data_IF_570913705228
#
_entry.id   IF_570913705228
#
_cell.length_a   1.000
_cell.length_b   1.000
_cell.length_c   1.000
_cell.angle_alpha   90.00
_cell.angle_beta   90.00
_cell.angle_gamma   90.00
#
_symmetry.space_group_name_H-M   'P 1'
#
loop_
_entity.id
_entity.type
_entity.pdbx_description
1 polymer ?
#
# COMPACT_ATOMS: atom_id res chain seq x y z
N UNK A 1 34.01 47.01 44.89
CA UNK A 1 34.40 46.09 43.99
C UNK A 1 33.46 45.03 44.16
N UNK A 2 33.12 44.46 43.60
CA UNK A 2 31.78 43.90 44.08
C UNK A 2 31.80 42.60 42.52
N UNK A 3 32.57 41.56 43.11
CA UNK A 3 32.50 40.16 42.25
C UNK A 3 31.41 39.49 42.73
N UNK A 4 30.46 39.42 42.13
CA UNK A 4 29.06 38.41 42.05
C UNK A 4 29.90 36.87 41.09
N UNK A 5 30.48 36.26 42.17
CA UNK A 5 30.58 34.47 41.32
C UNK A 5 28.78 34.22 40.28
N UNK A 6 29.06 34.54 39.17
CA UNK A 6 28.17 33.79 38.42
C UNK A 6 28.22 32.63 38.96
N UNK A 7 27.40 31.02 39.92
CA UNK A 7 28.13 29.98 39.59
C UNK A 7 27.73 29.30 38.93
N UNK A 8 28.61 28.99 37.58
CA UNK A 8 27.95 28.07 36.48
C UNK A 8 28.25 27.28 36.81
N UNK A 9 26.68 26.51 37.21
CA UNK A 9 25.89 25.63 37.84
C UNK A 9 26.35 24.46 36.45
N UNK A 10 27.41 23.81 36.17
CA UNK A 10 27.56 22.91 34.93
C UNK A 10 26.20 21.85 34.61
N UNK A 11 25.34 22.53 33.30
CA UNK A 11 24.08 21.59 33.24
C UNK A 11 24.13 20.16 32.91
N UNK A 12 23.64 18.85 33.82
CA UNK A 12 24.08 17.84 33.42
C UNK A 12 22.74 17.41 32.85
N UNK A 13 22.99 16.59 31.12
CA UNK A 13 21.89 16.27 30.49
C UNK A 13 21.41 14.67 30.86
N UNK A 14 20.67 14.08 30.68
CA UNK A 14 20.27 12.91 30.49
C UNK A 14 19.11 12.64 30.21
N UNK A 15 19.17 11.29 29.45
CA UNK A 15 18.61 10.91 28.28
C UNK A 15 17.78 9.42 28.85
N UNK A 16 16.78 9.32 28.68
CA UNK A 16 15.47 7.94 28.58
C UNK A 16 14.77 8.38 27.07
N UNK A 17 15.22 6.51 27.27
CA UNK A 17 14.43 5.47 25.63
C UNK A 17 13.93 4.43 26.69
N UNK A 18 12.78 4.77 25.62
CA UNK A 18 12.06 3.53 25.47
C UNK A 18 11.84 2.86 24.28
N UNK A 19 11.77 1.58 23.92
CA UNK A 19 11.74 1.14 22.42
C UNK A 19 10.42 0.63 22.05
N UNK A 20 9.52 0.85 23.15
CA UNK A 20 8.26 0.22 22.85
C UNK A 20 8.22 -1.27 22.84
N UNK A 21 9.36 -2.13 22.78
CA UNK A 21 9.44 -3.66 22.39
C UNK A 21 9.89 -3.89 24.29
N UNK A 22 9.69 -3.67 25.55
CA UNK A 22 10.19 -3.58 26.65
C UNK A 22 11.47 -3.18 26.78
N UNK A 23 12.25 -2.98 25.73
CA UNK A 23 13.82 -2.59 26.38
C UNK A 23 14.30 -1.14 26.31
N UNK A 24 15.36 -0.44 26.82
CA UNK A 24 14.97 0.95 27.28
C UNK A 24 16.67 1.53 27.36
N UNK A 25 17.00 2.89 26.93
CA UNK A 25 18.50 3.15 26.86
C UNK A 25 18.42 4.72 27.70
N UNK A 26 19.66 4.76 28.22
CA UNK A 26 20.50 5.68 28.83
C UNK A 26 21.23 6.51 27.93
N UNK A 27 22.11 6.44 26.74
CA UNK A 27 22.91 6.95 26.25
C UNK A 27 22.36 8.10 25.45
N UNK A 28 22.95 9.16 25.22
CA UNK A 28 22.49 10.05 23.99
C UNK A 28 21.84 9.77 22.56
N UNK A 29 23.07 8.71 22.27
CA UNK A 29 22.60 8.41 20.55
C UNK A 29 22.58 6.72 20.49
N UNK A 30 21.39 6.09 21.35
CA UNK A 30 21.60 4.51 21.01
C UNK A 30 21.46 4.14 19.82
N UNK A 31 21.62 2.91 19.64
CA UNK A 31 21.58 1.95 18.56
C UNK A 31 20.66 0.94 18.98
N UNK A 32 19.11 0.58 18.33
CA UNK A 32 18.51 -0.88 18.48
C UNK A 32 18.18 -1.11 17.46
N UNK A 33 17.78 -2.94 17.38
CA UNK A 33 17.57 -3.57 16.61
C UNK A 33 16.49 -4.25 17.54
N UNK A 34 15.25 -4.31 16.18
CA UNK A 34 13.98 -5.16 16.69
C UNK A 34 14.13 -6.48 15.88
N UNK A 35 14.20 -7.69 16.94
CA UNK A 35 14.22 -8.59 16.07
C UNK A 35 12.79 -9.00 15.65
N UNK A 36 11.83 -8.68 16.14
CA UNK A 36 9.90 -9.19 16.14
C UNK A 36 9.61 -7.77 15.12
N UNK A 37 9.17 -7.83 13.52
CA UNK A 37 8.53 -7.28 12.98
C UNK A 37 7.59 -6.66 13.60
N UNK A 38 6.98 -5.43 13.72
CA UNK A 38 6.31 -4.87 14.18
C UNK A 38 6.14 -3.38 14.24
N UNK A 39 4.93 -2.47 14.90
CA UNK A 39 4.93 -1.19 14.73
C UNK A 39 5.19 -0.93 16.17
N UNK A 40 6.32 0.39 16.25
CA UNK A 40 6.82 0.39 17.75
C UNK A 40 6.85 1.71 17.95
N UNK A 41 6.12 2.34 19.22
CA UNK A 41 6.23 3.78 19.65
C UNK A 41 7.51 3.81 20.67
N UNK A 42 8.19 4.47 20.19
CA UNK A 42 9.46 4.77 20.65
C UNK A 42 9.53 6.03 21.63
N UNK A 43 10.12 6.51 22.17
CA UNK A 43 9.50 7.56 23.10
C UNK A 43 11.15 8.53 23.58
N UNK A 44 11.25 9.06 23.27
CA UNK A 44 12.69 9.74 24.06
C UNK A 44 12.21 10.66 24.87
N UNK A 45 12.80 10.94 26.41
CA UNK A 45 12.72 11.59 27.60
C UNK A 45 13.89 12.66 27.76
N UNK A 46 14.21 13.76 27.55
CA UNK A 46 15.70 14.06 27.87
C UNK A 46 15.17 15.15 29.35
N UNK A 47 16.04 14.99 30.24
CA UNK A 47 16.33 16.07 31.24
C UNK A 47 17.27 16.75 31.39
N UNK A 48 16.92 17.83 32.22
CA UNK A 48 18.30 19.09 32.86
C UNK A 48 18.16 19.29 34.11
N UNK A 49 19.28 18.83 34.92
CA UNK A 49 19.57 18.58 36.52
C UNK A 49 18.19 18.40 36.94
N UNK A 50 18.18 16.92 36.30
CA UNK A 50 17.10 15.89 37.07
C UNK A 50 15.42 16.39 36.50
N UNK A 51 15.36 17.55 35.94
CA UNK A 51 14.14 18.26 35.60
C UNK A 51 13.74 17.81 34.17
N UNK A 52 12.46 17.48 33.99
CA UNK A 52 12.08 17.33 32.49
C UNK A 52 12.41 18.43 31.90
N UNK A 53 12.80 18.26 30.30
CA UNK A 53 13.23 19.37 29.69
C UNK A 53 12.50 18.85 28.35
N UNK A 54 12.59 17.92 27.63
CA UNK A 54 11.92 17.29 26.47
C UNK A 54 11.59 16.29 26.45
N UNK A 55 10.30 15.51 25.46
CA UNK A 55 9.63 14.33 25.57
C UNK A 55 9.15 14.36 24.53
N UNK A 56 9.26 13.37 23.56
CA UNK A 56 8.94 13.17 22.13
C UNK A 56 8.78 11.15 21.76
N UNK A 57 7.72 11.37 20.91
CA UNK A 57 7.31 10.10 20.73
C UNK A 57 7.68 9.63 18.87
N UNK A 58 7.90 8.75 18.82
CA UNK A 58 8.22 8.15 17.38
C UNK A 58 7.60 6.98 17.01
N UNK A 59 7.14 6.76 15.50
CA UNK A 59 6.77 5.49 14.94
C UNK A 59 7.89 4.77 14.32
N UNK A 60 8.14 3.53 14.59
CA UNK A 60 9.04 3.04 14.37
C UNK A 60 8.21 1.66 13.32
N UNK A 61 8.51 1.58 12.08
CA UNK A 61 8.27 0.52 11.08
C UNK A 61 8.94 -0.65 11.05
N UNK A 62 9.36 -1.37 11.78
CA UNK A 62 10.29 -2.63 11.72
C UNK A 62 9.55 -3.73 10.69
N UNK A 63 8.46 -3.34 10.37
CA UNK A 63 7.70 -4.73 9.36
C UNK A 63 8.24 -4.25 7.65
N UNK A 64 8.58 -2.93 7.30
CA UNK A 64 9.07 -2.84 6.13
C UNK A 64 10.64 -3.62 5.65
N UNK A 65 11.81 -3.65 6.62
CA UNK A 65 12.37 -3.68 6.72
C UNK A 65 12.45 -5.61 6.39
N UNK A 66 11.62 -6.59 6.70
CA UNK A 66 11.26 -8.06 6.85
C UNK A 66 10.85 -8.13 5.83
N UNK A 67 10.46 -7.27 4.80
CA UNK A 67 9.51 -7.48 3.72
C UNK A 67 10.72 -7.57 2.55
N UNK A 68 10.90 -9.32 1.85
CA UNK A 68 11.99 -9.18 0.79
C UNK A 68 11.10 -8.74 -0.56
N UNK A 69 10.32 -9.45 -0.91
CA UNK A 69 9.50 -8.95 -2.24
C UNK A 69 8.17 -9.10 -2.39
N UNK A 70 7.21 -8.55 -2.61
CA UNK A 70 5.75 -9.06 -3.76
C UNK A 70 5.62 -9.56 -4.60
N UNK A 71 5.09 -10.61 -5.00
CA UNK A 71 4.82 -10.99 -6.64
C UNK A 71 3.39 -11.69 -6.43
N UNK A 72 2.93 -11.79 -7.41
CA UNK A 72 1.93 -11.82 -8.65
C UNK A 72 1.99 -13.65 -8.80
N UNK A 73 0.65 -14.55 -8.46
CA UNK A 73 0.29 -15.67 -9.26
C UNK A 73 -0.70 -15.02 -10.02
N UNK A 74 -0.37 -15.40 -11.22
CA UNK A 74 -1.32 -15.28 -12.25
C UNK A 74 -1.52 -16.44 -13.41
N UNK A 75 -2.63 -16.14 -14.24
CA UNK A 75 -3.11 -17.46 -15.15
C UNK A 75 -1.62 -17.11 -16.03
N UNK A 76 -1.76 -18.32 -16.59
CA UNK A 76 -0.82 -17.98 -18.15
C UNK A 76 -1.29 -17.01 -19.20
N UNK A 77 -2.55 -16.90 -19.01
CA UNK A 77 -2.94 -15.63 -19.71
C UNK A 77 -3.76 -14.77 -19.42
N UNK A 78 -4.31 -13.62 -19.60
CA UNK A 78 -5.59 -12.55 -19.14
C UNK A 78 -5.53 -12.23 -20.38
N UNK A 79 -6.81 -12.82 -20.80
CA UNK A 79 -7.68 -11.63 -21.81
C UNK A 79 -8.72 -10.52 -21.88
N UNK A 80 -8.56 -9.46 -23.08
CA UNK A 80 -9.37 -8.46 -22.70
C UNK A 80 -10.67 -9.43 -22.50
N UNK A 81 -12.08 -8.37 -21.34
CA UNK A 81 -13.41 -9.04 -21.16
C UNK A 81 -13.64 -9.97 -20.65
N UNK A 82 -12.46 -11.14 -19.86
CA UNK A 82 -12.79 -12.45 -19.20
C UNK A 82 -12.40 -12.03 -18.20
N UNK A 83 -13.04 -12.67 -16.74
CA UNK A 83 -12.67 -12.01 -15.72
C UNK A 83 -11.19 -12.90 -15.36
N UNK A 84 -10.25 -12.69 -14.43
CA UNK A 84 -9.09 -13.41 -14.37
C UNK A 84 -8.86 -13.18 -12.76
N UNK A 85 -8.11 -14.28 -12.17
CA UNK A 85 -7.79 -14.02 -10.68
C UNK A 85 -6.59 -13.65 -10.83
N UNK A 86 -6.16 -13.02 -9.71
CA UNK A 86 -4.59 -12.47 -8.96
C UNK A 86 -4.57 -12.98 -7.64
N UNK A 87 -3.14 -13.11 -7.28
CA UNK A 87 -3.08 -13.67 -5.95
C UNK A 87 -1.70 -12.95 -5.46
N UNK A 88 -1.55 -12.29 -4.69
CA UNK A 88 -0.30 -11.78 -4.06
C UNK A 88 0.56 -13.20 -3.23
N UNK A 89 1.62 -13.65 -3.42
CA UNK A 89 2.71 -13.92 -2.79
C UNK A 89 3.69 -12.67 -2.03
N UNK A 90 3.91 -13.03 -0.85
CA UNK A 90 4.69 -12.56 -0.11
C UNK A 90 5.93 -13.34 0.27
N UNK A 91 7.35 -12.48 -0.09
CA UNK A 91 8.40 -13.04 0.53
C UNK A 91 9.15 -12.44 1.75
N UNK A 92 8.91 -12.80 2.82
CA UNK A 92 9.40 -11.93 4.03
C UNK A 92 10.24 -13.04 5.00
N UNK A 93 11.18 -12.41 5.96
CA UNK A 93 11.64 -13.07 7.02
C UNK A 93 10.98 -13.73 8.37
N UNK A 94 9.33 -13.28 8.31
CA UNK A 94 8.80 -13.90 9.49
C UNK A 94 7.04 -13.75 8.22
N UNK A 95 6.49 -14.96 9.27
CA UNK A 95 5.47 -15.22 9.04
C UNK A 95 3.96 -13.40 9.40
N UNK A 96 3.86 -13.04 8.41
CA UNK A 96 3.26 -11.38 7.95
C UNK A 96 1.70 -11.69 8.11
N UNK A 97 0.84 -11.19 8.73
CA UNK A 97 -0.53 -11.08 8.24
C UNK A 97 -0.93 -9.80 7.71
N UNK A 98 -0.98 -9.44 6.85
CA UNK A 98 -1.00 -7.90 5.81
C UNK A 98 -2.50 -8.05 5.07
N UNK A 99 -2.86 -6.54 5.05
CA UNK A 99 -4.14 -6.17 4.31
C UNK A 99 -3.51 -5.88 2.91
N UNK A 100 -4.12 -6.32 1.94
CA UNK A 100 -3.68 -5.67 0.51
C UNK A 100 -4.83 -5.19 -0.26
N UNK A 101 -4.24 -3.67 -0.53
CA UNK A 101 -5.28 -2.96 -1.78
C UNK A 101 -4.43 -2.78 -3.26
N UNK A 102 -5.40 -3.39 -4.29
CA UNK A 102 -4.75 -3.34 -5.25
C UNK A 102 -5.15 -2.12 -5.87
N UNK A 103 -4.42 -1.17 -6.74
CA UNK A 103 -4.76 0.02 -7.53
C UNK A 103 -4.44 -0.46 -9.00
N UNK A 104 -6.00 -0.76 -9.90
CA UNK A 104 -5.95 -0.75 -11.61
C UNK A 104 -5.80 0.39 -11.94
N UNK A 105 -5.32 0.21 -13.65
CA UNK A 105 -5.58 1.64 -14.30
C UNK A 105 -6.82 1.98 -14.06
N UNK A 106 -7.45 3.96 -14.30
CA UNK A 106 -8.52 4.14 -14.12
C UNK A 106 -9.53 4.60 -12.66
N UNK A 107 -8.00 3.69 -11.79
CA UNK A 107 -8.34 4.19 -10.21
C UNK A 107 -9.39 3.15 -9.57
N UNK A 108 -9.70 2.21 -10.14
CA UNK A 108 -10.24 1.01 -9.70
C UNK A 108 -9.37 0.27 -8.51
N UNK A 109 -10.31 0.07 -7.43
CA UNK A 109 -9.36 -0.14 -6.31
C UNK A 109 -10.27 -1.78 -5.69
N UNK A 110 -9.45 -2.57 -5.42
CA UNK A 110 -9.75 -3.53 -4.77
C UNK A 110 -8.87 -4.10 -3.49
N UNK A 111 -9.60 -4.70 -2.79
CA UNK A 111 -8.76 -5.01 -1.61
C UNK A 111 -8.70 -6.85 -1.30
N UNK A 112 -7.79 -7.34 -0.62
CA UNK A 112 -7.49 -8.88 -0.60
C UNK A 112 -6.40 -9.25 -0.60
N UNK A 113 -6.07 -10.14 -0.45
CA UNK A 113 -4.52 -11.37 -0.97
C UNK A 113 -5.03 -11.69 -2.31
N UNK A 114 -6.08 -12.14 -2.38
CA UNK A 114 -6.81 -12.63 -4.27
C UNK A 114 -8.10 -11.66 -4.25
N UNK A 115 -7.91 -11.73 -5.60
CA UNK A 115 -8.63 -10.69 -6.31
C UNK A 115 -9.35 -11.44 -7.79
N UNK A 116 -10.55 -10.98 -8.34
CA UNK A 116 -10.97 -11.23 -9.29
C UNK A 116 -10.71 -9.59 -10.14
N UNK A 117 -10.29 -9.45 -11.47
CA UNK A 117 -10.26 -8.35 -12.19
C UNK A 117 -10.83 -8.75 -13.64
N UNK A 118 -11.02 -7.63 -14.37
CA UNK A 118 -11.26 -7.61 -15.71
C UNK A 118 -10.92 -6.42 -16.31
N UNK A 119 -10.01 -6.50 -17.69
CA UNK A 119 -9.64 -5.55 -18.78
C UNK A 119 -10.80 -5.37 -19.68
N UNK A 120 -10.77 -3.97 -20.54
CA UNK A 120 -11.71 -3.86 -20.73
C UNK A 120 -10.74 -3.53 -22.59
N UNK A 121 -9.31 -3.36 -22.16
CA UNK A 121 -8.51 -2.89 -23.09
C UNK A 121 -7.67 -3.79 -23.36
N UNK A 122 -7.12 -4.41 -24.45
CA UNK A 122 -5.74 -5.06 -24.58
C UNK A 122 -4.48 -4.17 -24.23
N UNK A 123 -2.97 -4.98 -24.54
CA UNK A 123 -2.03 -4.55 -24.13
C UNK A 123 -1.63 -4.27 -22.66
N UNK A 124 -0.31 -3.63 -22.25
CA UNK A 124 0.37 -3.61 -20.76
C UNK A 124 -0.25 -2.14 -19.99
N UNK A 125 -0.56 -3.20 -19.03
CA UNK A 125 -1.12 -2.05 -17.99
C UNK A 125 -0.54 -2.48 -16.83
N UNK A 126 -0.20 -0.87 -16.46
CA UNK A 126 0.24 -1.23 -14.86
C UNK A 126 -0.56 -1.41 -13.50
N UNK A 127 -0.28 -2.22 -12.73
CA UNK A 127 -0.96 -2.87 -11.55
C UNK A 127 -0.10 -2.09 -9.97
N UNK A 128 -1.06 -1.03 -9.55
CA UNK A 128 0.01 -1.03 -8.12
C UNK A 128 -0.79 -1.98 -7.12
N UNK A 129 0.24 -2.69 -6.41
CA UNK A 129 -0.07 -3.27 -5.19
C UNK A 129 0.64 -3.01 -3.52
N UNK A 130 -0.37 -2.29 -2.57
CA UNK A 130 -0.05 -1.60 -1.39
C UNK A 130 -0.37 -2.62 -0.30
N UNK A 131 0.79 -2.87 0.55
CA UNK A 131 0.77 -3.92 1.80
C UNK A 131 0.84 -3.32 2.88
N UNK A 132 -0.56 -3.47 3.68
CA UNK A 132 -0.84 -2.71 4.73
C UNK A 132 -0.49 -3.51 5.68
N UNK A 133 0.05 -3.12 7.70
CA UNK A 133 -0.04 -3.51 8.96
C UNK A 133 -0.54 -2.96 9.40
N UNK A 134 -1.83 -3.18 10.40
CA UNK A 134 -2.26 -2.33 11.40
C UNK A 134 -2.65 -0.89 10.57
N UNK A 135 -3.31 -0.77 8.98
CA UNK A 135 -3.45 0.61 8.61
C UNK A 135 -1.99 1.40 8.35
N UNK A 136 -1.28 0.82 8.78
CA UNK A 136 0.35 1.74 8.00
C UNK A 136 0.72 0.95 6.62
N UNK A 137 0.80 1.31 5.58
CA UNK A 137 1.94 0.89 4.37
C UNK A 137 2.73 0.53 4.94
N UNK A 138 3.26 -1.02 4.38
CA UNK A 138 4.58 -1.57 5.11
C UNK A 138 4.98 -2.12 3.61
N UNK A 139 4.64 -1.91 2.52
CA UNK A 139 5.40 -2.22 1.18
C UNK A 139 4.51 -1.62 0.49
N UNK A 140 4.81 -1.42 -0.75
CA UNK A 140 4.47 -1.31 -2.55
C UNK A 140 5.49 -1.94 -3.34
N UNK A 141 4.62 -2.88 -4.46
CA UNK A 141 5.16 -2.62 -6.00
C UNK A 141 4.24 -2.06 -7.14
N UNK A 142 4.41 -2.30 -7.95
CA UNK A 142 4.23 -2.22 -9.16
C UNK A 142 3.95 -3.33 -10.38
N UNK A 143 3.02 -3.73 -10.84
CA UNK A 143 3.43 -4.94 -12.15
C UNK A 143 2.88 -4.88 -12.91
N UNK A 144 3.25 -5.00 -14.41
CA UNK A 144 2.94 -4.89 -15.63
C UNK A 144 2.10 -5.60 -16.17
N UNK A 145 0.87 -6.34 -16.31
CA UNK A 145 0.01 -6.92 -16.68
C UNK A 145 -0.23 -7.13 -18.23
N UNK A 146 0.03 -7.80 -19.29
CA UNK A 146 -0.09 -8.08 -20.49
C UNK A 146 -1.11 -9.04 -20.75
N UNK A 147 -1.80 -7.71 -21.50
CA UNK A 147 -3.59 -8.44 -21.97
C UNK A 147 -3.97 -8.85 -23.46
N UNK A 148 -4.24 -10.14 -23.93
CA UNK A 148 -4.21 -10.19 -24.83
C UNK A 148 -5.71 -10.53 -25.34
N UNK A 149 -5.72 -9.69 -27.06
CA UNK A 149 -7.11 -10.27 -27.18
C UNK A 149 -7.93 -11.72 -27.17
N UNK A 150 -9.34 -11.50 -26.89
CA UNK A 150 -9.87 -12.81 -26.71
C UNK A 150 -10.12 -13.02 -28.02
N UNK A 151 -9.60 -14.89 -27.90
CA UNK A 151 -9.28 -15.45 -28.94
C UNK A 151 -10.69 -16.48 -29.34
N UNK A 152 -11.99 -15.82 -28.58
CA UNK A 152 -12.70 -16.80 -29.07
C UNK A 152 -13.39 -16.53 -30.32
N UNK A 153 -12.90 -18.12 -31.01
CA UNK A 153 -13.40 -18.10 -31.93
C UNK A 153 -14.97 -17.83 -32.63
N UNK A 154 -14.94 -17.15 -33.80
CA UNK A 154 -16.50 -16.87 -34.36
C UNK A 154 -16.96 -17.58 -35.05
N UNK A 155 -16.42 -19.20 -34.80
CA UNK A 155 -16.55 -20.34 -35.12
C UNK A 155 -17.98 -21.33 -35.10
N UNK A 156 -18.41 -20.97 -33.27
CA UNK A 156 -19.55 -21.23 -33.21
C UNK A 156 -20.78 -20.71 -34.15
N UNK A 157 -21.01 -21.78 -34.61
CA UNK A 157 -22.35 -21.13 -35.94
C UNK A 157 -23.56 -20.96 -34.55
N UNK A 158 -23.81 -19.55 -34.83
CA UNK A 158 -25.38 -19.85 -34.30
C UNK A 158 -26.11 -20.89 -35.07
N UNK A 159 -26.89 -22.08 -34.31
CA UNK A 159 -27.36 -22.82 -35.29
C UNK A 159 -28.33 -22.07 -35.97
N UNK A 160 -28.30 -22.09 -37.52
CA UNK A 160 -29.83 -21.98 -37.73
C UNK A 160 -31.06 -21.83 -37.06
N UNK A 161 -31.49 -21.12 -36.35
CA UNK A 161 -32.79 -21.01 -35.90
C UNK A 161 -33.43 -22.00 -36.46
N UNK A 162 -34.17 -22.91 -36.32
CA UNK A 162 -35.19 -23.97 -36.41
C UNK A 162 -36.62 -22.82 -37.00
N UNK A 163 -36.65 -22.53 -38.22
CA UNK A 163 -37.98 -22.03 -38.86
C UNK A 163 -39.56 -22.38 -38.08
N UNK A 164 -39.21 -23.79 -37.44
CA UNK A 164 -40.39 -23.89 -36.91
C UNK A 164 -41.00 -23.82 -35.68
N UNK A 165 -40.98 -22.57 -35.71
CA UNK A 165 -41.55 -21.59 -34.36
C UNK A 165 -42.19 -20.19 -34.60
N UNK A 166 -42.85 -20.13 -35.69
CA UNK A 166 -43.71 -18.54 -35.80
C UNK A 166 -44.72 -18.71 -34.61
N UNK A 167 -44.20 -17.83 -33.80
CA UNK A 167 -45.25 -16.85 -32.62
C UNK A 167 -45.12 -15.56 -32.79
N UNK A 168 -46.25 -14.62 -33.14
CA UNK A 168 -45.90 -13.69 -33.58
C UNK A 168 -45.57 -12.49 -32.01
N UNK A 169 -45.38 -11.19 -32.12
CA UNK A 169 -45.92 -10.24 -30.75
C UNK A 169 -45.00 -9.96 -30.62
N UNK A 170 -44.17 -8.51 -30.54
CA UNK A 170 -44.98 -7.32 -30.55
C UNK A 170 -43.57 -6.04 -30.68
N UNK A 171 -44.15 -4.75 -31.30
CA UNK A 171 -43.03 -4.16 -31.30
C UNK A 171 -43.04 -3.19 -30.33
N UNK A 172 -41.93 -2.55 -29.79
CA UNK A 172 -41.06 -1.66 -28.71
C UNK A 172 -40.12 -0.58 -29.20
N UNK A 173 -40.21 0.37 -29.82
CA UNK A 173 -39.20 1.62 -30.44
C UNK A 173 -39.04 2.29 -28.92
N UNK A 174 -37.89 2.85 -28.96
CA UNK A 174 -37.57 4.10 -28.74
C UNK A 174 -35.96 3.94 -27.93
N UNK A 175 -35.10 4.65 -29.00
CA UNK A 175 -35.25 6.05 -29.21
C UNK A 175 -34.30 6.85 -28.16
N UNK A 176 -32.72 7.33 -28.16
CA UNK A 176 -31.94 8.45 -27.68
C UNK A 176 -31.57 8.29 -26.38
N UNK A 177 -30.55 8.63 -25.61
CA UNK A 177 -29.09 9.62 -25.98
C UNK A 177 -28.70 9.69 -25.37
N UNK A 178 -27.32 9.69 -25.98
CA UNK A 178 -26.18 9.82 -25.26
C UNK A 178 -26.15 11.45 -24.54
N UNK A 179 -25.20 11.76 -23.04
CA UNK A 179 -24.62 12.61 -23.24
C UNK A 179 -23.56 12.28 -21.86
N UNK A 180 -22.19 12.54 -21.96
CA UNK A 180 -20.81 12.41 -21.66
C UNK A 180 -20.45 13.89 -20.82
N UNK A 181 -20.56 13.54 -19.35
CA UNK A 181 -20.23 15.10 -18.48
C UNK A 181 -19.26 14.56 -18.25
N UNK A 182 -18.54 15.69 -18.98
CA UNK A 182 -16.73 15.58 -18.61
C UNK A 182 -16.83 16.30 -16.81
N UNK A 183 -16.21 14.98 -15.87
CA UNK A 183 -15.84 15.54 -14.99
C UNK A 183 -14.03 15.97 -14.68
N UNK A 184 -13.08 17.09 -14.48
CA UNK A 184 -12.21 16.86 -14.30
C UNK A 184 -11.71 16.37 -12.83
N UNK A 185 -10.51 15.52 -12.75
CA UNK A 185 -10.42 15.54 -11.17
C UNK A 185 -8.56 16.48 -11.20
N UNK A 186 -8.84 17.09 -10.21
CA UNK A 186 -8.10 17.85 -9.70
C UNK A 186 -6.39 17.05 -9.14
N UNK A 187 -5.37 17.31 -9.43
CA UNK A 187 -4.31 16.49 -9.16
C UNK A 187 -3.33 16.96 -7.79
N UNK A 188 -3.90 16.09 -7.12
CA UNK A 188 -3.37 16.49 -5.96
C UNK A 188 -1.64 15.55 -6.05
N UNK A 189 -0.70 16.17 -6.39
CA UNK A 189 0.81 15.67 -6.33
C UNK A 189 1.10 15.31 -4.37
N UNK A 190 0.87 14.15 -4.00
CA UNK A 190 2.03 13.94 -2.76
C UNK A 190 3.02 13.60 -3.21
N UNK A 191 4.35 14.06 -3.23
CA UNK A 191 5.46 13.66 -3.16
C UNK A 191 6.21 13.25 -1.80
N UNK A 192 6.10 11.65 -1.36
CA UNK A 192 7.51 11.51 -0.26
C UNK A 192 8.58 10.72 -0.66
N UNK A 193 9.34 11.39 -0.44
CA UNK A 193 10.93 11.09 -0.76
C UNK A 193 10.91 10.55 0.19
N UNK A 194 12.21 9.43 0.01
CA UNK A 194 12.40 8.22 1.16
C UNK A 194 13.56 8.77 1.67
N UNK A 195 13.16 9.54 2.67
CA UNK A 195 14.39 9.37 4.04
C UNK A 195 15.10 8.22 4.96
N UNK A 196 16.15 8.32 4.40
CA UNK A 196 16.45 6.98 5.36
C UNK A 196 17.08 8.15 6.97
N UNK A 197 16.41 7.86 7.53
CA UNK A 197 16.82 8.38 8.92
C UNK A 197 18.17 8.20 9.54
N UNK A 198 18.87 8.43 8.99
CA UNK A 198 20.21 8.67 10.74
C UNK A 198 19.77 9.72 11.80
N UNK A 199 19.21 9.09 12.90
CA UNK A 199 18.94 10.02 14.12
C UNK A 199 20.22 10.87 14.20
N UNK A 200 20.20 11.83 14.73
CA UNK A 200 21.24 12.92 15.66
C UNK A 200 21.97 12.60 16.68
#
# INVERSE_FOLDING_TARGET
MYCIPYLLVAQETTYSWDFGDGTTSTEENPTHEYNTPGIYTVSLTAFINEKLSYSQQYEVNAISPAIKSISLALPDMIEVGKTSNARVLLSSDYDLSLDYQWEFPGGLFHTGQEVDFTFDEVGTHAVSVKAYYDDVMVAQDTFELNVAPNNENPSDPVAPADPSNRVQTSAAESSSGGTLGWFTPLLLLVSLRKKYIRLP
#
